data_IF_267767999194
#
_entry.id   IF_267767999194
#
_cell.length_a   1.000
_cell.length_b   1.000
_cell.length_c   1.000
_cell.angle_alpha   90.00
_cell.angle_beta   90.00
_cell.angle_gamma   90.00
#
_symmetry.space_group_name_H-M   'P 1'
#
loop_
_entity.id
_entity.type
_entity.pdbx_description
1 polymer ?
#
# COMPACT_ATOMS: atom_id res chain seq x y z
N UNK A 1 -19.80 -10.99 -9.57
CA UNK A 1 -18.52 -10.61 -10.00
C UNK A 1 -17.28 -11.05 -9.37
N UNK A 2 -16.00 -11.78 -9.86
CA UNK A 2 -14.91 -12.43 -9.42
C UNK A 2 -13.82 -10.99 -8.46
N UNK A 3 -14.24 -11.36 -7.27
CA UNK A 3 -13.25 -10.65 -6.46
C UNK A 3 -11.85 -10.90 -5.95
N UNK A 4 -11.01 -10.56 -5.69
CA UNK A 4 -9.42 -10.84 -5.34
C UNK A 4 -9.55 -12.04 -3.82
N UNK A 5 -10.75 -11.99 -3.52
CA UNK A 5 -10.86 -13.20 -2.41
C UNK A 5 -11.20 -14.16 -2.83
N UNK A 6 -11.75 -14.36 -3.88
CA UNK A 6 -12.04 -15.76 -4.24
C UNK A 6 -10.47 -16.45 -4.82
N UNK A 7 -9.12 -15.63 -5.78
CA UNK A 7 -8.48 -15.79 -5.79
C UNK A 7 -7.62 -16.06 -4.12
N UNK A 8 -7.59 -14.98 -3.26
CA UNK A 8 -6.57 -15.45 -2.18
C UNK A 8 -7.11 -16.87 -1.48
N UNK A 9 -8.13 -17.07 -1.49
CA UNK A 9 -8.89 -17.93 -0.52
C UNK A 9 -8.44 -19.54 -1.50
N UNK A 10 -7.51 -19.55 -2.88
CA UNK A 10 -7.41 -20.74 -3.21
C UNK A 10 -5.77 -20.85 -2.21
N UNK A 11 -5.47 -19.97 -1.92
CA UNK A 11 -4.13 -20.37 -1.33
C UNK A 11 -3.97 -20.34 -0.30
N UNK A 12 -3.38 -21.33 0.83
CA UNK A 12 -2.85 -21.37 1.85
C UNK A 12 -1.99 -20.60 2.31
N UNK A 13 -1.67 -19.89 3.47
CA UNK A 13 -0.32 -19.04 4.02
C UNK A 13 0.72 -19.90 4.47
N UNK A 14 0.56 -21.08 5.47
CA UNK A 14 1.70 -21.64 5.58
C UNK A 14 2.22 -22.81 4.40
N UNK A 15 1.34 -23.27 3.67
CA UNK A 15 1.45 -24.25 2.15
C UNK A 15 2.59 -22.87 1.51
N UNK A 16 2.33 -21.85 1.21
CA UNK A 16 2.78 -21.19 0.83
C UNK A 16 4.18 -21.08 1.10
N UNK A 17 4.28 -20.51 2.41
CA UNK A 17 5.41 -20.17 3.13
C UNK A 17 6.38 -21.46 2.73
N UNK A 18 5.72 -22.43 3.27
CA UNK A 18 6.48 -24.08 3.15
C UNK A 18 7.57 -24.12 2.42
N UNK A 19 6.18 -23.81 0.93
CA UNK A 19 6.91 -23.64 -0.76
C UNK A 19 7.79 -22.95 -1.54
N UNK A 20 8.02 -21.50 -0.62
CA UNK A 20 9.61 -20.98 -0.48
C UNK A 20 10.38 -21.44 0.34
N UNK A 21 10.17 -22.15 1.11
CA UNK A 21 11.36 -22.34 2.01
C UNK A 21 12.14 -23.63 1.74
N UNK A 22 10.97 -24.52 0.74
CA UNK A 22 11.52 -25.75 0.17
C UNK A 22 12.41 -25.19 -1.20
N UNK A 23 12.32 -24.34 -1.83
CA UNK A 23 13.02 -24.02 -3.24
C UNK A 23 14.19 -24.35 -3.19
N UNK A 24 15.01 -24.53 -4.38
CA UNK A 24 16.38 -25.24 -4.08
C UNK A 24 16.75 -24.23 -5.04
N UNK A 25 18.71 -24.19 -5.40
CA UNK A 25 19.42 -23.42 -6.24
C UNK A 25 18.89 -23.13 -7.60
N UNK A 26 18.32 -24.52 -7.86
CA UNK A 26 17.92 -25.37 -9.41
C UNK A 26 16.82 -24.72 -9.68
N UNK A 27 16.17 -24.17 -9.26
CA UNK A 27 14.62 -23.51 -9.20
C UNK A 27 14.64 -22.08 -9.47
N UNK A 28 16.10 -21.11 -8.08
CA UNK A 28 16.66 -20.16 -8.64
C UNK A 28 17.57 -20.20 -9.98
N UNK A 29 18.27 -20.80 -10.16
CA UNK A 29 19.04 -20.75 -11.66
C UNK A 29 17.72 -20.46 -12.82
N UNK A 30 16.74 -21.37 -12.69
CA UNK A 30 15.69 -21.47 -13.70
C UNK A 30 14.85 -20.08 -13.73
N UNK A 31 14.65 -19.88 -12.29
CA UNK A 31 14.00 -18.54 -12.10
C UNK A 31 14.78 -17.54 -12.88
N UNK A 32 16.29 -17.61 -12.53
CA UNK A 32 16.90 -16.35 -13.48
C UNK A 32 17.15 -16.23 -14.56
N UNK A 33 17.02 -17.47 -15.54
CA UNK A 33 17.10 -17.56 -16.56
C UNK A 33 15.99 -17.24 -17.15
N UNK A 34 14.84 -17.26 -17.15
CA UNK A 34 13.27 -16.94 -17.38
C UNK A 34 12.82 -15.57 -17.95
N UNK A 35 12.85 -15.62 -19.17
CA UNK A 35 12.72 -14.10 -19.48
C UNK A 35 11.22 -13.37 -19.24
N UNK A 36 10.28 -14.36 -18.92
CA UNK A 36 8.79 -14.08 -18.04
C UNK A 36 8.58 -14.84 -16.83
N UNK A 37 8.83 -14.17 -15.75
CA UNK A 37 8.87 -14.80 -14.71
C UNK A 37 7.18 -15.02 -13.99
N UNK A 38 7.17 -16.15 -13.39
CA UNK A 38 5.59 -16.74 -12.71
C UNK A 38 6.33 -16.47 -11.23
N UNK A 39 4.73 -16.81 -10.59
CA UNK A 39 4.76 -16.24 -9.26
C UNK A 39 5.62 -17.57 -8.37
N UNK A 40 5.60 -19.22 -9.01
CA UNK A 40 6.23 -20.05 -8.75
C UNK A 40 8.10 -19.87 -9.04
N UNK A 41 8.42 -18.90 -10.05
CA UNK A 41 9.85 -18.20 -9.68
C UNK A 41 9.79 -17.43 -9.03
N UNK A 42 9.03 -16.30 -8.87
CA UNK A 42 8.79 -15.52 -7.69
C UNK A 42 9.36 -16.32 -6.22
N UNK A 43 8.56 -17.03 -6.14
CA UNK A 43 8.34 -18.09 -4.53
C UNK A 43 10.25 -18.72 -4.48
N UNK A 44 10.69 -18.74 -5.75
CA UNK A 44 12.09 -19.04 -6.25
C UNK A 44 13.09 -18.25 -5.63
N UNK A 45 12.89 -16.53 -5.98
CA UNK A 45 13.59 -15.39 -5.79
C UNK A 45 13.82 -15.52 -5.07
N UNK A 46 12.94 -15.16 -3.92
CA UNK A 46 12.54 -14.85 -2.30
C UNK A 46 13.15 -15.99 -1.40
N UNK A 47 13.15 -17.04 -1.93
CA UNK A 47 13.93 -18.04 -0.99
C UNK A 47 15.10 -18.18 -0.43
N UNK A 48 15.16 -18.59 0.53
CA UNK A 48 16.86 -18.77 1.43
C UNK A 48 18.05 -19.37 0.18
N UNK A 49 17.17 -20.35 -0.34
CA UNK A 49 18.64 -20.39 -1.86
C UNK A 49 18.98 -19.46 -2.52
N UNK A 50 17.81 -18.46 -2.59
CA UNK A 50 18.31 -17.20 -3.74
C UNK A 50 19.53 -16.10 -3.10
N UNK A 51 19.92 -16.53 -1.40
CA UNK A 51 20.46 -15.17 -1.27
C UNK A 51 22.09 -15.64 -1.82
N UNK A 52 22.78 -16.39 -2.44
CA UNK A 52 23.93 -16.03 -2.77
C UNK A 52 23.78 -15.40 -4.48
N UNK A 53 22.60 -15.19 -4.91
CA UNK A 53 22.60 -14.24 -6.60
C UNK A 53 21.56 -13.26 -5.99
N UNK A 54 21.80 -12.51 -4.93
CA UNK A 54 21.20 -11.14 -4.84
C UNK A 54 21.80 -10.35 -5.83
N UNK A 55 22.85 -10.75 -5.68
CA UNK A 55 23.85 -9.49 -6.84
C UNK A 55 23.43 -9.68 -8.19
N UNK A 56 23.09 -10.86 -8.80
CA UNK A 56 22.39 -11.01 -9.58
C UNK A 56 20.96 -10.68 -10.14
N UNK A 57 20.16 -10.49 -9.40
CA UNK A 57 18.90 -10.05 -9.03
C UNK A 57 18.71 -8.59 -9.38
N UNK A 58 19.71 -7.75 -8.13
CA UNK A 58 20.03 -6.67 -8.13
C UNK A 58 20.29 -5.84 -9.49
N UNK A 59 21.45 -6.29 -10.62
CA UNK A 59 21.71 -6.31 -11.72
C UNK A 59 20.53 -6.43 -12.68
N UNK A 60 20.09 -7.16 -12.69
CA UNK A 60 18.61 -7.66 -14.00
C UNK A 60 17.07 -6.15 -13.04
N UNK A 61 16.98 -6.61 -11.84
CA UNK A 61 16.17 -5.14 -11.25
C UNK A 61 16.62 -3.89 -11.92
N UNK A 62 17.71 -3.53 -11.53
CA UNK A 62 18.31 -2.36 -12.07
C UNK A 62 18.53 -2.14 -13.78
N UNK A 63 18.28 -3.12 -14.31
CA UNK A 63 18.52 -3.11 -15.54
C UNK A 63 17.19 -2.51 -16.78
N UNK A 64 16.39 -3.66 -15.96
CA UNK A 64 14.73 -3.82 -16.41
C UNK A 64 14.20 -2.16 -15.78
N UNK A 65 14.50 -1.68 -14.51
CA UNK A 65 13.87 -0.49 -13.82
C UNK A 65 14.61 1.04 -14.84
N UNK A 66 15.79 0.87 -15.34
CA UNK A 66 16.51 1.84 -16.77
C UNK A 66 15.69 1.53 -17.56
N UNK A 67 15.64 0.63 -18.25
CA UNK A 67 14.69 0.67 -19.73
C UNK A 67 13.45 0.76 -19.32
N UNK A 68 12.87 0.78 -18.09
CA UNK A 68 11.04 1.35 -18.56
C UNK A 68 11.46 2.70 -17.70
N UNK A 69 11.72 3.68 -17.01
CA UNK A 69 12.06 4.50 -16.06
C UNK A 69 13.18 5.41 -16.30
N UNK A 70 13.95 4.61 -16.97
CA UNK A 70 15.19 5.68 -17.16
C UNK A 70 16.13 5.58 -15.68
N UNK A 71 17.00 7.17 -15.16
CA UNK A 71 17.31 7.65 -14.39
C UNK A 71 16.08 8.66 -13.41
N UNK A 72 15.16 8.56 -13.88
CA UNK A 72 14.25 9.26 -13.13
C UNK A 72 13.86 8.93 -11.69
N UNK A 73 14.24 9.57 -10.58
CA UNK A 73 13.05 9.50 -9.25
C UNK A 73 12.39 10.20 -9.21
N UNK A 74 10.90 9.50 -8.67
CA UNK A 74 9.77 11.19 -8.74
C UNK A 74 9.63 11.02 -7.63
N UNK A 75 9.67 11.86 -6.92
CA UNK A 75 9.61 12.82 -5.23
C UNK A 75 8.02 13.13 -5.38
N UNK A 76 7.91 12.47 -3.79
CA UNK A 76 6.47 13.40 -3.02
C UNK A 76 6.89 13.35 -1.71
N UNK A 77 6.48 14.74 -1.14
CA UNK A 77 6.00 14.73 0.41
C UNK A 77 4.66 14.05 1.00
N UNK A 78 5.10 13.48 1.87
CA UNK A 78 3.42 13.15 2.47
C UNK A 78 2.97 14.23 3.69
N UNK A 79 1.95 14.39 3.86
CA UNK A 79 1.25 15.45 4.53
C UNK A 79 -0.15 14.51 5.62
N UNK A 80 0.58 14.69 6.80
CA UNK A 80 -0.39 13.97 7.86
C UNK A 80 -1.21 14.96 8.08
N UNK A 81 -3.23 15.07 7.70
CA UNK A 81 -3.95 15.81 7.95
C UNK A 81 -4.63 15.65 9.42
N UNK A 82 -4.56 14.29 9.88
CA UNK A 82 -4.73 14.38 11.22
C UNK A 82 -4.43 12.83 11.64
N UNK A 83 -4.22 13.05 12.93
CA UNK A 83 -3.69 11.82 13.73
C UNK A 83 -4.69 10.76 14.74
N UNK A 84 -6.17 11.24 14.71
CA UNK A 84 -7.37 10.70 14.81
C UNK A 84 -7.29 9.86 14.14
N UNK A 85 -7.61 8.31 15.14
CA UNK A 85 -7.75 7.13 14.63
C UNK A 85 -8.84 6.35 16.16
N UNK A 86 -9.81 5.46 15.73
CA UNK A 86 -10.63 4.54 16.12
C UNK A 86 -10.11 3.36 16.29
N UNK A 87 -9.18 2.42 15.59
CA UNK A 87 -8.55 1.93 15.44
C UNK A 87 -7.51 1.56 16.28
N UNK A 88 -7.42 0.17 17.43
CA UNK A 88 -6.37 -0.39 17.95
C UNK A 88 -5.38 -1.20 17.22
N UNK A 89 -4.64 -0.83 16.48
CA UNK A 89 -3.32 -1.26 16.14
C UNK A 89 -1.93 -1.27 16.50
N UNK A 90 -1.24 -2.58 16.75
CA UNK A 90 -0.04 -3.02 17.59
C UNK A 90 0.79 -2.44 17.54
N UNK A 91 1.01 -1.92 16.54
CA UNK A 91 2.05 -1.34 15.84
C UNK A 91 2.13 0.40 15.65
N UNK A 92 1.00 0.66 15.61
CA UNK A 92 0.74 2.29 14.90
C UNK A 92 0.91 3.35 16.50
N UNK A 93 1.74 4.22 15.79
CA UNK A 93 1.59 5.12 17.04
C UNK A 93 0.23 6.13 17.31
N UNK A 94 -0.28 6.20 16.13
CA UNK A 94 -1.79 6.74 15.98
C UNK A 94 -3.04 5.32 16.98
N UNK A 95 -2.43 4.27 17.01
CA UNK A 95 -3.52 3.49 17.67
C UNK A 95 -4.58 4.17 18.86
N UNK A 96 -5.60 3.89 18.93
CA UNK A 96 -6.72 4.74 19.98
C UNK A 96 -6.50 4.50 21.56
N UNK A 97 -5.17 3.54 21.92
CA UNK A 97 -4.73 3.03 23.32
C UNK A 97 -3.80 4.54 23.88
N UNK A 98 -3.29 4.78 22.41
CA UNK A 98 -2.18 5.65 22.79
C UNK A 98 -2.19 7.25 22.86
N UNK A 99 -1.81 7.05 24.42
CA UNK A 99 -2.26 9.06 25.07
C UNK A 99 -1.30 10.09 24.16
N UNK A 100 -1.68 10.56 23.22
CA UNK A 100 -1.21 11.48 22.45
C UNK A 100 -2.14 12.37 21.79
N UNK A 101 -1.46 13.64 21.83
CA UNK A 101 -2.27 15.08 21.34
C UNK A 101 -2.90 14.44 20.16
N UNK A 102 -4.25 14.61 19.87
CA UNK A 102 -4.99 14.99 18.86
C UNK A 102 -5.37 15.59 18.15
N UNK A 103 -5.00 15.94 16.46
CA UNK A 103 -4.94 16.72 15.84
C UNK A 103 -5.93 16.61 14.78
N UNK A 104 -6.60 17.56 13.74
CA UNK A 104 -6.86 17.27 12.56
C UNK A 104 -6.97 18.82 12.45
N UNK A 105 -6.23 19.06 10.83
CA UNK A 105 -5.77 20.35 10.25
C UNK A 105 -6.80 21.23 9.80
N UNK A 106 -7.18 22.31 10.07
CA UNK A 106 -8.01 23.50 9.49
C UNK A 106 -7.98 23.66 8.09
N UNK A 107 -8.45 23.97 7.00
CA UNK A 107 -8.58 24.67 6.53
C UNK A 107 -7.22 25.61 5.96
N UNK A 108 -7.26 26.73 6.98
CA UNK A 108 -6.30 27.31 6.79
C UNK A 108 -4.51 27.07 7.06
N UNK A 109 -4.63 25.85 7.92
CA UNK A 109 -3.47 24.93 8.38
C UNK A 109 -3.19 24.40 7.19
N UNK A 110 -4.13 23.48 6.70
CA UNK A 110 -3.89 22.69 5.14
C UNK A 110 -3.16 23.34 4.46
N UNK A 111 -3.73 24.89 4.02
CA UNK A 111 -3.13 25.96 2.94
C UNK A 111 -1.54 26.25 3.33
N UNK A 112 -1.38 26.79 4.66
CA UNK A 112 -0.38 26.98 5.56
C UNK A 112 0.70 25.62 4.73
N UNK A 113 0.65 24.56 5.41
CA UNK A 113 1.20 23.52 4.88
C UNK A 113 1.72 23.17 3.29
N UNK A 114 0.52 23.10 2.61
CA UNK A 114 0.67 23.81 1.41
C UNK A 114 1.83 24.32 0.64
N UNK A 115 1.69 26.01 0.95
CA UNK A 115 2.72 26.66 0.71
C UNK A 115 3.74 26.74 1.48
N UNK A 116 4.56 25.67 2.38
CA UNK A 116 5.75 24.99 2.98
C UNK A 116 6.21 24.11 2.01
N UNK A 117 5.11 23.19 1.43
CA UNK A 117 6.17 22.59 0.58
C UNK A 117 6.18 22.60 -1.07
N UNK A 118 5.32 23.25 -1.19
CA UNK A 118 5.47 23.94 -2.71
C UNK A 118 6.81 24.59 -2.27
N UNK A 119 6.95 25.29 -1.63
CA UNK A 119 8.03 25.81 -1.06
C UNK A 119 9.45 25.15 -1.44
N UNK A 120 9.38 24.06 -0.96
CA UNK A 120 10.55 23.06 -1.06
C UNK A 120 10.59 22.26 -2.75
N UNK A 121 9.76 22.50 -3.89
CA UNK A 121 9.61 22.01 -4.78
C UNK A 121 8.62 21.19 -4.98
N UNK A 122 8.25 20.81 -4.21
CA UNK A 122 7.04 19.46 -4.41
C UNK A 122 6.07 19.40 -5.49
N UNK A 123 5.71 18.62 -6.21
CA UNK A 123 4.60 18.79 -7.08
C UNK A 123 3.83 17.39 -6.90
N UNK A 124 3.72 16.53 -6.36
CA UNK A 124 3.35 15.45 -6.06
C UNK A 124 3.24 15.46 -4.22
N UNK A 125 1.62 14.95 -3.88
CA UNK A 125 1.32 14.71 -2.44
C UNK A 125 0.53 13.63 -2.36
N UNK A 126 1.31 13.35 -0.68
CA UNK A 126 0.71 12.27 0.13
C UNK A 126 -0.26 12.49 0.89
N UNK A 127 -1.82 12.22 0.89
CA UNK A 127 -2.51 12.58 2.32
C UNK A 127 -2.64 11.87 3.24
N UNK A 128 -2.46 11.92 4.29
CA UNK A 128 -2.32 10.89 5.16
C UNK A 128 -3.08 10.90 6.14
N UNK A 129 -4.56 10.42 6.45
CA UNK A 129 -5.14 10.21 8.13
C UNK A 129 -5.21 9.15 8.63
N UNK A 130 -5.28 9.39 10.43
CA UNK A 130 -5.59 7.79 11.07
C UNK A 130 -7.16 7.61 10.38
N UNK A 131 -8.08 6.95 10.94
CA UNK A 131 -9.46 6.38 10.56
C UNK A 131 -10.60 6.65 11.93
N UNK A 132 -11.02 8.27 11.50
CA UNK A 132 -12.04 8.48 12.20
C UNK A 132 -13.16 9.04 11.83
N UNK A 133 -13.94 8.75 11.06
CA UNK A 133 -14.66 8.40 10.01
C UNK A 133 -15.62 10.04 10.49
N UNK A 134 -16.05 10.23 11.74
CA UNK A 134 -16.74 11.36 11.64
C UNK A 134 -16.14 12.71 11.80
N UNK A 135 -14.42 12.27 12.17
CA UNK A 135 -14.08 13.89 11.84
C UNK A 135 -13.26 14.26 10.87
N UNK A 136 -12.65 13.00 10.12
CA UNK A 136 -11.90 12.89 9.09
C UNK A 136 -12.56 11.74 8.15
N UNK A 137 -13.77 11.71 7.94
CA UNK A 137 -14.74 11.01 6.86
C UNK A 137 -13.98 11.59 5.51
N UNK A 138 -15.11 10.84 4.19
CA UNK A 138 -14.92 11.54 2.55
C UNK A 138 -15.74 13.07 2.91
N UNK A 139 -16.11 13.80 3.45
CA UNK A 139 -16.07 15.26 3.29
C UNK A 139 -14.91 15.78 3.78
N UNK A 140 -14.63 15.68 4.96
CA UNK A 140 -12.85 16.23 5.07
C UNK A 140 -11.99 16.37 4.27
N UNK A 141 -11.99 14.38 3.47
CA UNK A 141 -10.74 14.45 2.40
C UNK A 141 -11.17 15.36 1.24
N UNK A 142 -12.90 15.12 0.74
CA UNK A 142 -13.21 16.15 -0.48
C UNK A 142 -12.79 17.52 -0.49
N UNK A 143 -13.10 17.96 1.21
CA UNK A 143 -12.77 19.79 1.03
C UNK A 143 -11.20 19.53 0.84
N UNK A 144 -10.21 18.53 1.87
CA UNK A 144 -8.94 18.94 1.66
C UNK A 144 -8.39 18.97 -0.17
N UNK A 145 -9.13 18.07 -1.00
CA UNK A 145 -8.64 17.64 -2.29
C UNK A 145 -9.37 19.13 -3.09
N UNK A 146 -10.32 19.49 -2.61
CA UNK A 146 -10.87 21.08 -3.63
C UNK A 146 -9.66 22.06 -3.35
N UNK A 147 -9.10 22.02 -1.79
CA UNK A 147 -8.40 23.61 -1.14
C UNK A 147 -7.02 23.45 -2.13
N UNK A 148 -6.60 21.43 -2.74
CA UNK A 148 -5.49 21.53 -2.78
C UNK A 148 -5.01 21.57 -4.31
N UNK A 149 -5.96 20.83 -5.10
CA UNK A 149 -5.97 20.51 -6.67
C UNK A 149 -5.37 21.32 -7.93
N UNK A 150 -5.36 22.95 -7.13
CA UNK A 150 -4.52 23.98 -8.09
C UNK A 150 -3.14 23.98 -7.77
N UNK A 151 -2.90 23.26 -6.47
CA UNK A 151 -1.04 23.57 -6.16
C UNK A 151 -0.33 22.18 -6.56
N UNK A 152 -1.04 21.08 -6.60
CA UNK A 152 0.18 19.96 -7.15
C UNK A 152 -0.99 18.85 -8.19
N UNK A 153 0.10 18.66 -9.37
CA UNK A 153 -0.14 17.81 -10.30
C UNK A 153 -1.04 16.36 -9.78
N UNK A 154 -0.61 16.11 -9.17
CA UNK A 154 -0.53 14.47 -8.05
C UNK A 154 -0.96 14.65 -6.86
N UNK A 155 -2.63 14.29 -6.53
CA UNK A 155 -2.58 14.15 -5.36
C UNK A 155 -3.00 12.29 -4.58
N UNK A 156 -2.60 12.12 -4.09
CA UNK A 156 -2.52 10.73 -3.60
C UNK A 156 -3.21 10.80 -2.13
N UNK A 157 -3.80 9.66 -1.99
CA UNK A 157 -4.26 9.74 -0.55
C UNK A 157 -3.95 8.23 0.10
N UNK A 158 -3.22 7.63 1.33
CA UNK A 158 -3.62 6.59 2.40
C UNK A 158 -4.02 7.11 3.78
N UNK A 159 -5.24 6.45 3.27
CA UNK A 159 -6.55 6.89 4.56
C UNK A 159 -7.49 5.47 4.74
N UNK A 160 -7.95 5.27 5.40
CA UNK A 160 -9.02 4.37 6.02
C UNK A 160 -9.75 3.57 4.19
N UNK A 161 -9.91 1.94 4.23
CA UNK A 161 -10.82 1.41 3.03
C UNK A 161 -11.95 2.54 3.17
N UNK A 162 -12.40 3.04 1.51
CA UNK A 162 -13.93 3.74 1.33
C UNK A 162 -14.78 2.61 0.53
N UNK A 163 -15.37 3.35 0.25
CA UNK A 163 -17.11 2.42 -0.52
C UNK A 163 -16.76 2.69 -2.07
N UNK A 164 -17.19 2.29 -2.96
CA UNK A 164 -16.76 2.97 -4.68
C UNK A 164 -17.42 3.91 -4.48
N UNK A 165 -18.58 4.47 -4.47
CA UNK A 165 -18.99 5.60 -4.71
C UNK A 165 -18.52 7.06 -3.75
N UNK A 166 -18.00 6.56 -3.06
CA UNK A 166 -16.73 7.23 -1.82
C UNK A 166 -15.67 8.03 -2.69
N UNK A 167 -15.24 6.68 -3.06
CA UNK A 167 -13.74 6.58 -4.54
C UNK A 167 -14.19 7.42 -5.27
N UNK A 168 -15.48 7.08 -6.34
CA UNK A 168 -16.05 8.14 -7.77
C UNK A 168 -16.03 9.43 -7.05
N UNK A 169 -16.70 9.66 -6.19
CA UNK A 169 -16.71 10.83 -5.86
C UNK A 169 -15.30 11.88 -5.19
N UNK A 170 -14.06 11.33 -4.62
CA UNK A 170 -12.88 11.90 -4.81
C UNK A 170 -11.94 11.56 -6.01
N UNK A 171 -12.20 11.02 -7.00
CA UNK A 171 -11.84 11.26 -8.69
C UNK A 171 -12.38 12.13 -9.01
N UNK A 172 -13.71 12.17 -8.86
CA UNK A 172 -14.27 13.39 -9.54
C UNK A 172 -14.01 15.02 -9.11
N UNK A 173 -13.46 15.09 -7.80
CA UNK A 173 -12.66 16.12 -7.21
C UNK A 173 -10.87 15.96 -7.14
N UNK A 174 -10.24 15.28 -8.03
CA UNK A 174 -8.73 15.08 -8.45
C UNK A 174 -8.29 14.29 -7.65
N UNK A 175 -8.65 13.03 -6.84
CA UNK A 175 -7.93 12.18 -6.65
C UNK A 175 -7.16 11.24 -7.56
N UNK A 176 -6.07 11.72 -7.60
CA UNK A 176 -5.30 10.81 -8.68
C UNK A 176 -5.00 9.03 -8.13
N UNK A 177 -4.44 8.75 -7.06
CA UNK A 177 -4.21 7.60 -6.39
C UNK A 177 -4.47 7.25 -5.28
N UNK A 178 -4.68 5.88 -5.13
CA UNK A 178 -4.57 5.63 -3.56
C UNK A 178 -3.70 4.51 -2.96
N UNK A 179 -3.14 4.99 -2.13
CA UNK A 179 -2.40 3.69 -1.25
C UNK A 179 -2.99 2.81 0.12
N UNK A 180 -2.66 1.41 -0.17
CA UNK A 180 -3.66 0.48 0.84
C UNK A 180 -2.85 -0.41 0.93
N UNK A 181 -2.26 -0.58 2.08
CA UNK A 181 -1.70 -1.62 2.44
C UNK A 181 -2.27 -2.67 3.25
N UNK A 182 -2.30 -4.01 2.52
CA UNK A 182 -2.90 -5.19 3.67
C UNK A 182 -2.17 -4.98 5.00
N UNK A 183 -0.86 -4.52 5.15
CA UNK A 183 -0.37 -5.13 6.50
C UNK A 183 0.02 -6.23 6.84
N UNK A 184 -0.43 -7.19 6.57
CA UNK A 184 0.13 -8.46 6.48
C UNK A 184 -1.18 -9.77 5.50
N UNK A 185 -0.96 -10.38 4.72
CA UNK A 185 -1.76 -11.49 4.30
C UNK A 185 -2.58 -12.30 5.13
N UNK A 186 -1.64 -12.30 5.94
CA UNK A 186 -1.76 -13.84 7.42
C UNK A 186 -2.64 -13.39 7.97
N UNK A 187 -4.21 -14.32 7.46
CA UNK A 187 -5.44 -14.25 8.31
C UNK A 187 -5.41 -13.75 9.69
N UNK A 188 -5.28 -14.80 10.25
CA UNK A 188 -5.32 -14.86 11.57
C UNK A 188 -4.31 -14.04 12.61
N UNK A 189 -3.05 -13.44 11.95
CA UNK A 189 -2.11 -12.60 12.38
C UNK A 189 -2.33 -11.04 12.39
N UNK A 190 -3.16 -10.67 10.64
CA UNK A 190 -3.35 -9.93 10.81
C UNK A 190 -5.24 -9.39 11.77
N UNK A 191 -6.07 -10.31 12.79
CA UNK A 191 -6.12 -10.04 13.55
C UNK A 191 -6.22 -9.83 15.19
N UNK A 192 -4.76 -10.56 15.08
CA UNK A 192 -4.09 -10.29 16.07
C UNK A 192 -3.65 -8.80 16.38
N UNK A 193 -2.69 -8.30 15.32
CA UNK A 193 -2.58 -6.76 15.10
C UNK A 193 -3.46 -5.70 14.85
N UNK A 194 -4.68 -5.83 14.41
CA UNK A 194 -5.97 -4.90 14.25
C UNK A 194 -6.99 -5.57 15.44
N UNK A 195 -6.97 -5.89 16.55
CA UNK A 195 -7.71 -6.57 17.49
C UNK A 195 -9.33 -5.56 17.72
N UNK A 196 -9.53 -4.31 17.21
CA UNK A 196 -10.88 -3.12 17.74
C UNK A 196 -10.38 -1.89 16.20
N UNK A 197 -11.88 -1.82 15.71
CA UNK A 197 -11.82 -0.93 14.68
C UNK A 197 -12.45 -1.15 13.44
N UNK A 198 -12.56 -0.28 12.54
CA UNK A 198 -13.13 -1.06 11.09
C UNK A 198 -11.57 -1.68 10.44
N UNK A 199 -10.41 -1.90 10.84
CA UNK A 199 -9.56 -1.90 9.90
C UNK A 199 -9.57 -3.33 10.68
N UNK A 200 -10.23 -3.75 11.61
CA UNK A 200 -10.11 -5.41 11.82
C UNK A 200 -10.64 -6.16 10.88
N UNK A 201 -11.17 -5.32 10.16
CA UNK A 201 -12.27 -6.42 8.59
C UNK A 201 -11.32 -6.35 7.73
N UNK A 202 -10.73 -7.77 8.06
CA UNK A 202 -9.53 -8.35 7.12
C UNK A 202 -10.29 -8.40 5.34
N UNK A 203 -11.60 -8.66 5.01
CA UNK A 203 -11.82 -9.02 3.53
C UNK A 203 -12.58 -7.41 3.36
N UNK A 204 -12.82 -6.26 4.18
CA UNK A 204 -12.99 -5.14 3.63
C UNK A 204 -11.74 -4.33 2.79
N UNK A 205 -10.83 -4.75 3.93
CA UNK A 205 -9.28 -4.01 3.18
C UNK A 205 -8.74 -4.64 2.43
N UNK A 206 -8.59 -6.18 2.20
CA UNK A 206 -8.17 -6.78 1.04
C UNK A 206 -9.43 -6.59 -0.17
N UNK A 207 -10.45 -6.27 -0.31
CA UNK A 207 -11.62 -6.03 -1.59
C UNK A 207 -11.18 -4.05 -2.24
N UNK A 208 -10.28 -3.70 -1.14
CA UNK A 208 -10.11 -2.17 -1.23
C UNK A 208 -9.20 -2.05 -2.62
N UNK A 209 -8.69 -2.50 -3.31
CA UNK A 209 -8.16 -2.40 -4.44
C UNK A 209 -9.04 -3.06 -5.48
N UNK A 210 -10.23 -4.24 -5.67
CA UNK A 210 -10.99 -4.15 -5.89
C UNK A 210 -12.24 -3.13 -6.41
N UNK A 211 -12.46 -2.55 -5.31
CA UNK A 211 -13.32 -1.48 -5.08
C UNK A 211 -12.65 -0.45 -6.04
N UNK A 212 -11.41 0.41 -5.91
CA UNK A 212 -10.68 0.83 -6.62
C UNK A 212 -10.71 0.99 -7.99
N UNK A 213 -10.09 -0.29 -8.66
CA UNK A 213 -10.50 -0.65 -9.54
C UNK A 213 -11.41 -0.18 -10.29
N UNK A 214 -12.96 -1.00 -10.02
CA UNK A 214 -14.11 -0.18 -10.07
C UNK A 214 -14.84 1.46 -10.18
N UNK A 215 -13.94 1.88 -9.56
CA UNK A 215 -13.74 3.29 -9.55
C UNK A 215 -13.28 3.85 -10.32
N UNK A 216 -12.28 3.31 -10.80
CA UNK A 216 -11.48 3.95 -12.04
C UNK A 216 -10.87 4.59 -11.56
N UNK A 217 -10.12 4.61 -10.59
CA UNK A 217 -8.89 5.24 -10.30
C UNK A 217 -7.49 5.30 -10.97
N UNK A 218 -7.14 6.41 -11.26
CA UNK A 218 -5.23 6.13 -11.96
C UNK A 218 -4.53 5.26 -11.63
N UNK A 219 -4.29 5.46 -10.26
CA UNK A 219 -3.20 4.27 -9.88
C UNK A 219 -3.87 3.73 -8.40
N UNK A 220 -3.54 2.96 -8.31
CA UNK A 220 -3.11 1.75 -6.85
C UNK A 220 -2.21 1.39 -6.05
N UNK A 221 -1.46 1.98 -5.01
CA UNK A 221 -0.44 1.57 -4.17
C UNK A 221 -1.09 0.57 -3.38
N UNK A 222 -0.16 -1.04 -3.85
CA UNK A 222 -0.15 -2.08 -2.82
C UNK A 222 1.44 -2.20 -1.65
N UNK A 223 0.84 -2.73 -0.58
CA UNK A 223 2.11 -3.24 0.16
C UNK A 223 1.58 -3.76 1.17
N UNK A 224 2.62 -4.36 1.99
CA UNK A 224 2.57 -5.26 2.79
C UNK A 224 3.70 -4.67 3.93
N UNK A 225 3.34 -4.40 5.24
CA UNK A 225 4.12 -4.29 6.47
C UNK A 225 5.34 -5.08 7.04
N UNK A 226 6.59 -4.92 6.35
CA UNK A 226 7.43 -6.17 6.76
C UNK A 226 7.90 -5.81 8.36
N UNK A 227 7.60 -6.91 8.52
CA UNK A 227 8.02 -7.55 10.25
C UNK A 227 6.68 -7.64 11.09
N UNK A 228 5.81 -7.41 10.34
CA UNK A 228 4.51 -8.52 11.33
C UNK A 228 4.45 -9.99 11.53
N UNK A 229 5.46 -10.15 10.05
CA UNK A 229 5.35 -11.66 9.74
C UNK A 229 6.21 -11.77 8.42
N UNK A 230 6.21 -13.56 8.44
CA UNK A 230 7.21 -13.55 6.86
C UNK A 230 7.18 -12.72 5.86
N UNK A 231 8.25 -12.24 5.91
CA UNK A 231 8.01 -10.70 4.82
C UNK A 231 8.52 -11.40 3.40
N UNK A 232 8.46 -12.82 2.82
CA UNK A 232 8.57 -13.68 1.78
C UNK A 232 6.96 -14.02 1.38
N UNK A 233 6.14 -14.64 2.15
CA UNK A 233 5.02 -14.85 2.54
C UNK A 233 3.84 -13.71 2.04
N UNK A 234 4.31 -12.57 3.07
CA UNK A 234 3.45 -11.49 2.55
C UNK A 234 4.00 -10.92 1.06
N UNK A 235 5.30 -10.74 0.58
CA UNK A 235 5.74 -10.31 -0.80
C UNK A 235 4.58 -11.22 -1.74
N UNK A 236 4.93 -12.64 -1.41
CA UNK A 236 4.30 -13.51 -2.56
C UNK A 236 2.77 -13.29 -2.86
N UNK A 237 1.86 -12.69 -1.52
CA UNK A 237 0.58 -12.30 -1.52
C UNK A 237 0.02 -11.40 -2.27
N UNK A 238 1.40 -10.06 -1.84
CA UNK A 238 1.14 -9.03 -2.45
C UNK A 238 1.45 -9.18 -4.24
N UNK A 239 2.38 -10.21 -4.90
CA UNK A 239 2.73 -10.18 -6.39
C UNK A 239 1.43 -10.89 -6.85
N UNK A 240 0.52 -12.05 -5.71
CA UNK A 240 -0.27 -12.63 -6.04
C UNK A 240 -1.52 -11.46 -6.30
N UNK A 241 -1.77 -10.57 -5.89
CA UNK A 241 -2.96 -9.50 -6.12
C UNK A 241 -2.50 -8.82 -6.76
N UNK A 242 -1.21 -8.44 -7.01
CA UNK A 242 -0.70 -7.57 -8.42
C UNK A 242 -1.28 -7.88 -9.45
N UNK A 243 -0.92 -9.48 -9.30
CA UNK A 243 -1.47 -10.47 -10.70
C UNK A 243 -2.55 -10.47 -10.97
N UNK A 244 -3.31 -10.61 -9.66
CA UNK A 244 -5.02 -10.58 -10.41
C UNK A 244 -5.44 -9.30 -10.47
N UNK A 245 -4.64 -8.02 -10.45
CA UNK A 245 -5.42 -6.96 -10.37
C UNK A 245 -4.92 -5.88 -11.71
N UNK A 246 -3.50 -6.60 -12.34
CA UNK A 246 -3.12 -6.41 -13.46
C UNK A 246 -4.18 -6.71 -14.85
N UNK A 247 -4.73 -8.20 -14.07
CA UNK A 247 -5.55 -8.45 -15.45
C UNK A 247 -6.76 -8.14 -15.47
N UNK A 248 -7.51 -7.81 -14.18
CA UNK A 248 -9.04 -7.41 -14.21
C UNK A 248 -9.33 -5.98 -14.58
N UNK A 249 -8.06 -5.02 -13.88
CA UNK A 249 -8.45 -3.42 -13.85
C UNK A 249 -7.30 -2.85 -14.89
N UNK A 250 -6.97 -3.87 -15.89
CA UNK A 250 -6.04 -3.54 -17.09
C UNK A 250 -5.62 -1.77 -17.39
N UNK A 251 -6.26 -1.37 -16.79
CA UNK A 251 -6.46 0.36 -17.46
C UNK A 251 -5.77 1.23 -16.51
N UNK A 252 -5.33 0.36 -15.22
CA UNK A 252 -4.80 1.14 -14.04
C UNK A 252 -2.93 1.21 -14.08
N UNK A 253 -2.93 1.80 -13.31
CA UNK A 253 -1.20 1.78 -12.49
C UNK A 253 -1.18 1.50 -11.54
N UNK A 254 0.09 0.75 -11.28
CA UNK A 254 0.25 0.16 -9.79
C UNK A 254 1.76 0.60 -9.19
N UNK A 255 1.80 0.31 -8.42
CA UNK A 255 3.09 0.89 -7.30
C UNK A 255 3.02 -0.54 -6.27
N UNK A 256 4.48 -0.72 -5.62
CA UNK A 256 4.37 -1.55 -4.81
C UNK A 256 5.21 -0.93 -3.66
N UNK A 257 4.32 -0.21 -2.47
CA UNK A 257 5.37 -0.22 -1.28
C UNK A 257 6.09 -1.30 -0.50
N UNK A 258 7.23 -1.09 0.29
CA UNK A 258 7.83 -1.80 1.15
C UNK A 258 8.05 -1.08 2.12
N UNK A 259 7.09 -0.79 3.35
CA UNK A 259 7.12 -0.42 4.35
C UNK A 259 7.59 -1.54 5.39
N UNK A 260 8.60 -1.26 6.16
CA UNK A 260 8.97 -2.04 7.42
C UNK A 260 8.80 -1.32 8.75
N UNK A 261 8.60 -2.40 9.59
CA UNK A 261 8.25 -1.94 10.81
C UNK A 261 9.63 -1.14 11.78
N UNK A 262 9.23 0.00 12.02
CA UNK A 262 9.70 0.75 12.93
C UNK A 262 9.50 0.52 14.47
N UNK A 263 9.82 1.35 15.08
CA UNK A 263 9.59 1.86 17.06
C UNK A 263 8.41 2.81 17.06
N UNK A 264 7.31 2.99 17.81
CA UNK A 264 6.40 3.54 16.91
C UNK A 264 7.05 5.00 17.37
N UNK A 265 7.75 6.01 16.64
CA UNK A 265 7.79 7.13 16.80
C UNK A 265 6.36 7.70 17.65
N UNK A 266 6.31 8.48 18.95
CA UNK A 266 4.99 9.12 19.41
C UNK A 266 5.69 10.69 18.48
N UNK A 267 5.16 10.78 17.18
CA UNK A 267 4.94 11.78 16.44
C UNK A 267 4.49 13.10 17.47
N UNK A 268 5.30 14.01 17.54
CA UNK A 268 5.13 15.21 18.04
C UNK A 268 3.85 16.38 17.67
#
# INVERSE_FOLDING_TARGET
MSSFTNTFNTYNWDDTLQSIFSKTESDVLRALSNSKRNLEDFKALISPAAKPYLEDMAQLSRALTKKRFGNTIQMYSPMYLSNECQNICTYCGFSMTNKIPRRTLTDAEILKEVAYIKSKGYDHILLVTGEANKTVGVEYIKNALQLIRSHFSNITIEVQPLDQKDYEELIDNGLFAVLVYQETYHRDEYKKHHPKGKKSNFNYRLETPDRLGKAGIHKIGLGALFGLEDWRADSFFTALHLKYLQKTYWKTKYSISFPRLRPPILAV
#
